data_IF_087249905422
#
_entry.id   IF_087249905422
#
_cell.length_a   1.000
_cell.length_b   1.000
_cell.length_c   1.000
_cell.angle_alpha   90.00
_cell.angle_beta   90.00
_cell.angle_gamma   90.00
#
_symmetry.space_group_name_H-M   'P 1'
#
loop_
_entity.id
_entity.type
_entity.pdbx_description
1 polymer ?
#
# COMPACT_ATOMS: atom_id res chain seq x y z
N UNK A 1 -21.99 25.74 -9.82
CA UNK A 1 -21.43 25.23 -8.45
C UNK A 1 -20.00 25.08 -9.33
N UNK A 2 -18.96 25.08 -8.70
CA UNK A 2 -17.19 24.80 -9.05
C UNK A 2 -17.78 23.41 -8.60
N UNK A 3 -17.17 22.57 -9.32
CA UNK A 3 -16.35 21.26 -9.22
C UNK A 3 -15.34 21.20 -8.40
N UNK A 4 -14.74 20.76 -7.45
CA UNK A 4 -13.57 20.69 -6.59
C UNK A 4 -12.35 19.74 -7.70
N UNK A 5 -11.50 20.37 -7.68
CA UNK A 5 -10.37 19.60 -8.74
C UNK A 5 -9.93 18.59 -8.01
N UNK A 6 -9.80 17.40 -8.51
CA UNK A 6 -9.71 16.15 -8.02
C UNK A 6 -7.95 15.46 -7.43
N UNK A 7 -7.54 16.28 -7.99
CA UNK A 7 -5.86 16.47 -7.70
C UNK A 7 -5.25 18.02 -7.86
N UNK A 8 -4.71 18.08 -6.42
CA UNK A 8 -4.30 19.54 -5.82
C UNK A 8 -2.48 19.00 -5.21
N UNK A 9 -1.82 19.96 -5.76
CA UNK A 9 -0.46 20.24 -5.70
C UNK A 9 -0.16 21.09 -4.77
N UNK A 10 0.38 21.00 -3.73
CA UNK A 10 1.04 21.88 -2.56
C UNK A 10 2.40 22.72 -2.92
N UNK A 11 2.81 22.22 -3.72
CA UNK A 11 3.69 22.64 -3.88
C UNK A 11 5.23 21.72 -3.93
N UNK A 12 4.92 20.52 -3.55
CA UNK A 12 5.27 19.14 -3.43
C UNK A 12 5.44 18.11 -3.84
N UNK A 13 4.51 18.33 -5.10
CA UNK A 13 3.49 17.06 -5.57
C UNK A 13 2.66 16.92 -5.52
N UNK A 14 1.96 16.34 -6.95
CA UNK A 14 0.11 16.41 -6.94
C UNK A 14 -0.39 15.39 -5.69
N UNK A 15 -1.20 15.55 -5.05
CA UNK A 15 -2.14 14.83 -4.46
C UNK A 15 -3.76 14.35 -4.84
N UNK A 16 -3.97 13.04 -4.84
CA UNK A 16 -5.05 12.53 -5.41
C UNK A 16 -6.36 12.76 -4.32
N UNK A 17 -7.23 13.59 -4.46
CA UNK A 17 -8.31 14.77 -3.37
C UNK A 17 -9.05 13.32 -3.45
N UNK A 18 -9.91 12.68 -4.86
CA UNK A 18 -10.86 11.88 -4.89
C UNK A 18 -10.17 10.62 -6.01
N UNK A 19 -10.22 9.86 -5.38
CA UNK A 19 -9.62 8.62 -6.08
C UNK A 19 -10.50 7.86 -6.89
N UNK A 20 -11.85 8.01 -7.04
CA UNK A 20 -12.97 7.52 -8.14
C UNK A 20 -13.14 8.68 -8.88
N UNK A 21 -12.87 9.73 -8.74
CA UNK A 21 -12.50 10.91 -10.04
C UNK A 21 -11.26 10.72 -10.71
N UNK A 22 -10.12 10.54 -9.95
CA UNK A 22 -9.11 10.30 -10.43
C UNK A 22 -8.85 8.94 -11.26
N UNK A 23 -9.51 7.46 -11.18
CA UNK A 23 -9.43 6.96 -11.51
C UNK A 23 -9.76 6.86 -13.39
N UNK A 24 -11.00 7.69 -13.04
CA UNK A 24 -11.88 7.67 -14.03
C UNK A 24 -11.29 9.14 -15.57
N UNK A 25 -10.40 9.50 -14.64
CA UNK A 25 -9.60 10.64 -15.38
C UNK A 25 -8.39 10.11 -16.27
N UNK A 26 -8.28 11.24 -17.22
CA UNK A 26 -6.80 10.91 -18.37
C UNK A 26 -5.35 11.35 -17.45
N UNK A 27 -5.49 11.30 -15.88
CA UNK A 27 -4.06 11.42 -15.01
C UNK A 27 -4.28 10.00 -14.90
N UNK A 28 -5.13 9.05 -14.50
CA UNK A 28 -4.47 7.50 -14.40
C UNK A 28 -3.98 6.99 -15.59
N UNK A 29 -2.85 6.47 -15.31
CA UNK A 29 -2.38 5.54 -15.98
C UNK A 29 -3.22 4.11 -16.67
N UNK A 30 -3.52 3.48 -17.85
CA UNK A 30 -4.02 2.31 -17.76
C UNK A 30 -3.83 1.27 -16.99
N UNK A 31 -4.34 0.09 -16.94
CA UNK A 31 -3.98 -0.79 -16.56
C UNK A 31 -2.53 -2.08 -17.01
N UNK A 32 -1.57 -2.35 -16.64
CA UNK A 32 -0.42 -2.86 -16.96
C UNK A 32 -1.00 -4.30 -17.70
N UNK A 33 -1.72 -4.18 -18.41
CA UNK A 33 -2.73 -6.32 -19.34
C UNK A 33 -1.45 -6.91 -19.41
N UNK A 34 -0.09 -6.38 -19.68
CA UNK A 34 0.72 -7.59 -20.35
C UNK A 34 1.80 -7.61 -19.61
N UNK A 35 1.60 -7.57 -17.77
CA UNK A 35 2.23 -7.90 -16.51
C UNK A 35 1.14 -8.87 -15.98
N UNK A 36 1.08 -10.36 -16.05
CA UNK A 36 0.07 -11.69 -15.61
C UNK A 36 -0.55 -10.46 -14.27
N UNK A 37 0.66 -10.36 -13.41
CA UNK A 37 -0.25 -9.94 -11.95
C UNK A 37 -0.44 -8.95 -11.83
N UNK A 38 0.11 -7.96 -12.68
CA UNK A 38 -1.03 -6.38 -13.01
C UNK A 38 -2.48 -6.51 -13.47
N UNK A 39 -2.26 -7.47 -14.88
CA UNK A 39 -3.93 -7.91 -14.99
C UNK A 39 -4.53 -8.87 -14.21
N UNK A 40 -4.35 -9.57 -13.44
CA UNK A 40 -5.06 -10.48 -12.08
C UNK A 40 -5.39 -9.46 -11.68
N UNK A 41 -4.88 -8.31 -10.54
CA UNK A 41 -5.44 -7.02 -9.60
C UNK A 41 -6.03 -6.45 -10.61
N UNK A 42 -6.27 -5.64 -12.10
CA UNK A 42 -6.92 -5.30 -12.57
C UNK A 42 -8.33 -5.36 -12.79
N UNK A 43 -8.69 -6.76 -12.08
CA UNK A 43 -10.63 -7.14 -12.44
C UNK A 43 -10.90 -6.26 -11.55
N UNK A 44 -12.18 -6.18 -11.82
CA UNK A 44 -13.17 -5.58 -10.95
C UNK A 44 -13.46 -6.27 -10.05
N UNK A 45 -13.39 -7.52 -9.82
CA UNK A 45 -13.99 -8.44 -8.52
C UNK A 45 -12.90 -8.33 -7.58
N UNK A 46 -11.17 -7.93 -7.73
CA UNK A 46 -10.86 -7.69 -6.94
C UNK A 46 -10.88 -6.45 -6.10
N UNK A 47 -11.06 -5.25 -6.65
CA UNK A 47 -11.82 -4.34 -6.09
C UNK A 47 -12.56 -4.16 -5.30
N UNK A 48 -14.02 -5.02 -5.69
CA UNK A 48 -15.15 -5.46 -4.75
C UNK A 48 -14.54 -6.10 -3.70
N UNK A 49 -13.63 -7.14 -3.55
CA UNK A 49 -12.85 -8.14 -2.31
C UNK A 49 -12.23 -6.90 -1.47
N UNK A 50 -11.51 -6.55 -1.59
CA UNK A 50 -10.87 -5.24 -1.40
C UNK A 50 -11.65 -4.52 -0.43
N UNK A 51 -13.04 -3.66 -1.34
CA UNK A 51 -13.55 -2.74 -0.61
C UNK A 51 -14.37 -3.83 0.54
N UNK A 52 -14.44 -4.80 0.65
CA UNK A 52 -15.05 -6.20 1.61
C UNK A 52 -14.09 -5.79 3.03
N UNK A 53 -12.69 -5.71 2.83
CA UNK A 53 -11.81 -5.28 4.15
C UNK A 53 -11.41 -3.79 4.35
N UNK A 54 -11.49 -3.13 3.29
CA UNK A 54 -10.83 -1.59 3.35
C UNK A 54 -11.94 -0.90 2.83
N UNK A 55 -11.35 0.92 3.79
CA UNK A 55 -12.17 1.75 3.01
C UNK A 55 -12.19 1.88 1.48
N UNK A 56 -13.03 2.40 0.86
CA UNK A 56 -13.74 2.92 -0.43
C UNK A 56 -12.00 3.79 -1.19
N UNK A 57 -11.87 4.55 -0.41
CA UNK A 57 -10.46 5.09 -0.85
C UNK A 57 -9.40 4.66 -1.40
N UNK A 58 -9.02 3.62 0.28
CA UNK A 58 -7.84 2.80 0.34
C UNK A 58 -8.25 1.71 -1.23
N UNK A 59 -9.00 1.33 -0.40
CA UNK A 59 -9.32 -0.29 -1.84
C UNK A 59 -9.23 0.43 -3.20
N UNK A 60 -9.72 1.55 -3.28
CA UNK A 60 -9.10 1.96 -4.70
C UNK A 60 -7.72 2.22 -5.52
N UNK A 61 -7.26 3.38 -4.23
CA UNK A 61 -5.86 3.38 -4.06
C UNK A 61 -4.99 1.89 -4.59
N UNK A 62 -5.36 0.98 -3.64
CA UNK A 62 -4.52 -0.01 -3.79
C UNK A 62 -4.78 -1.16 -4.84
N UNK A 63 -6.01 -1.04 -5.75
CA UNK A 63 -6.37 -1.90 -6.61
C UNK A 63 -5.34 -0.91 -8.01
N UNK A 64 -5.57 0.71 -8.15
CA UNK A 64 -4.86 1.46 -8.96
C UNK A 64 -3.47 1.26 -8.73
N UNK A 65 -2.66 0.90 -7.68
CA UNK A 65 -1.33 0.43 -7.33
C UNK A 65 -0.85 -0.59 -7.90
N UNK A 66 -2.03 -1.66 -7.51
CA UNK A 66 -1.48 -3.65 -8.02
C UNK A 66 -1.91 -3.42 -9.47
N UNK A 67 -2.03 -2.79 -10.21
CA UNK A 67 -2.83 -2.82 -11.42
C UNK A 67 -1.96 -2.50 -12.40
N UNK A 68 -0.64 -1.35 -12.19
CA UNK A 68 -0.02 -0.49 -13.09
C UNK A 68 1.14 -0.65 -12.85
N UNK A 69 2.14 -0.89 -13.74
CA UNK A 69 3.60 -1.12 -13.92
C UNK A 69 4.08 0.11 -12.99
N UNK A 70 3.92 1.03 -12.83
CA UNK A 70 4.88 2.28 -12.39
C UNK A 70 4.46 3.40 -11.56
N UNK A 71 2.92 3.83 -11.99
CA UNK A 71 2.05 4.87 -11.64
C UNK A 71 1.50 4.25 -10.37
N UNK A 72 1.87 5.07 -9.08
CA UNK A 72 1.41 4.88 -8.04
C UNK A 72 0.74 5.82 -7.41
N UNK A 73 -0.30 5.83 -6.29
CA UNK A 73 -0.90 6.96 -5.52
C UNK A 73 -0.47 6.47 -4.18
N UNK A 74 -0.09 7.17 -3.30
CA UNK A 74 0.35 6.95 -1.59
C UNK A 74 -0.49 6.51 -1.07
N UNK A 75 -1.12 5.68 -0.28
CA UNK A 75 -2.64 5.65 0.82
C UNK A 75 -2.15 6.37 1.56
N UNK A 76 -1.51 6.84 2.35
CA UNK A 76 -0.78 7.48 3.30
C UNK A 76 -0.98 8.65 3.24
N UNK A 77 -0.50 9.58 1.91
CA UNK A 77 -0.41 10.93 1.86
C UNK A 77 -1.23 11.13 0.51
N UNK A 78 -1.88 10.37 -0.07
CA UNK A 78 -2.35 10.82 -1.82
C UNK A 78 -1.50 10.94 -2.20
N UNK A 79 -0.13 11.17 -2.40
CA UNK A 79 0.72 11.78 -3.39
C UNK A 79 0.64 10.71 -4.48
N UNK A 80 0.32 11.32 -6.20
CA UNK A 80 1.11 10.64 -7.15
C UNK A 80 2.35 10.76 -7.42
N UNK A 81 2.88 9.46 -7.64
CA UNK A 81 4.31 9.42 -8.07
C UNK A 81 4.49 8.18 -9.01
N UNK A 82 5.93 7.77 -9.37
CA UNK A 82 6.11 7.21 -10.28
C UNK A 82 6.99 5.99 -9.24
N UNK A 83 6.75 4.84 -9.42
CA UNK A 83 8.14 3.74 -8.97
C UNK A 83 9.38 4.02 -8.67
N UNK A 84 10.46 4.33 -7.92
CA UNK A 84 11.66 5.09 -7.97
C UNK A 84 11.78 6.01 -7.66
N UNK A 85 10.92 6.82 -7.64
CA UNK A 85 11.29 8.27 -7.73
C UNK A 85 11.51 8.60 -5.88
N UNK A 86 12.40 9.47 -6.23
CA UNK A 86 12.96 9.76 -5.09
C UNK A 86 12.30 11.05 -4.50
N UNK A 87 11.67 11.60 -3.46
CA UNK A 87 11.07 12.57 -3.27
C UNK A 87 11.73 13.12 -2.12
N UNK A 88 11.49 14.46 -1.89
CA UNK A 88 12.03 15.61 -1.49
C UNK A 88 11.38 15.26 0.15
N UNK A 89 11.91 14.72 1.30
CA UNK A 89 11.77 14.95 2.54
C UNK A 89 11.26 16.24 2.90
N UNK A 90 9.67 15.60 3.43
CA UNK A 90 8.79 16.55 4.09
C UNK A 90 9.91 17.00 5.60
N UNK A 91 10.85 16.51 5.89
CA UNK A 91 11.49 16.67 7.48
C UNK A 91 12.70 16.95 6.70
N UNK A 92 13.38 17.55 5.85
CA UNK A 92 14.82 18.11 5.62
C UNK A 92 15.21 18.54 6.82
N UNK A 93 14.24 19.50 7.89
CA UNK A 93 15.34 20.16 9.03
C UNK A 93 15.26 18.94 9.68
N UNK A 94 14.80 17.66 10.49
CA UNK A 94 14.77 16.86 11.74
C UNK A 94 15.73 15.97 11.07
N UNK A 95 16.89 15.84 11.34
CA UNK A 95 18.25 14.93 10.93
C UNK A 95 17.94 13.36 11.86
N UNK A 96 16.95 12.83 11.22
CA UNK A 96 16.37 11.38 11.68
C UNK A 96 17.39 10.44 11.05
N UNK A 97 18.64 10.50 11.42
CA UNK A 97 19.14 8.92 11.30
C UNK A 97 18.48 8.07 10.29
N UNK A 98 20.06 7.50 9.64
CA UNK A 98 19.92 6.47 8.35
C UNK A 98 19.03 6.70 7.67
N UNK A 99 18.77 7.31 6.35
CA UNK A 99 17.98 7.37 5.37
C UNK A 99 18.19 5.88 4.59
N UNK A 100 16.92 4.90 4.64
CA UNK A 100 16.94 3.63 4.05
C UNK A 100 17.70 3.51 2.53
N UNK A 101 18.24 2.45 2.69
CA UNK A 101 19.16 2.33 1.28
C UNK A 101 17.83 2.63 0.20
N UNK A 102 18.01 3.33 -0.82
CA UNK A 102 17.57 3.37 -1.87
C UNK A 102 16.72 2.17 -2.65
N UNK A 103 17.41 1.00 -2.44
CA UNK A 103 16.67 0.05 -2.87
C UNK A 103 15.09 -0.90 -1.84
N UNK A 104 15.32 -0.27 -0.59
CA UNK A 104 14.44 -0.72 0.59
C UNK A 104 12.81 0.89 -0.12
N UNK A 105 13.61 1.40 -0.10
CA UNK A 105 12.55 2.62 -0.90
C UNK A 105 11.43 2.11 -1.57
N UNK A 106 12.60 1.90 -2.52
CA UNK A 106 11.79 1.18 -4.26
C UNK A 106 11.02 -0.11 -3.62
N UNK A 107 11.30 -0.69 -2.92
CA UNK A 107 10.76 -2.33 -2.68
C UNK A 107 9.65 -2.02 -1.84
N UNK A 108 9.51 -1.15 -0.84
CA UNK A 108 8.59 -0.38 -0.08
C UNK A 108 7.38 0.29 -0.90
N UNK A 109 7.82 1.04 -2.28
CA UNK A 109 6.86 1.81 -2.90
C UNK A 109 6.60 0.43 -4.09
N UNK A 110 7.44 -0.48 -4.61
CA UNK A 110 6.67 -1.65 -5.01
C UNK A 110 5.37 -2.38 -4.33
N UNK A 111 5.67 -2.83 -2.85
CA UNK A 111 5.25 -4.28 -2.16
C UNK A 111 3.68 -2.94 -1.57
N UNK A 112 3.72 -1.92 -1.09
CA UNK A 112 2.96 -1.07 -0.24
C UNK A 112 2.32 0.11 -1.44
N UNK A 113 2.80 0.36 -1.71
CA UNK A 113 2.72 1.79 -2.92
C UNK A 113 2.84 3.27 -1.98
N UNK A 114 3.41 3.13 -0.45
CA UNK A 114 4.01 3.97 0.41
C UNK A 114 5.23 4.65 -0.50
N UNK A 115 5.24 6.11 -0.65
CA UNK A 115 6.12 6.60 -1.31
C UNK A 115 7.17 7.18 -0.64
N UNK A 116 7.35 7.39 0.88
CA UNK A 116 8.39 7.44 1.51
C UNK A 116 8.86 6.94 2.91
N UNK A 117 9.82 6.67 3.54
CA UNK A 117 9.56 6.39 5.31
C UNK A 117 9.16 6.96 6.34
N UNK A 118 8.39 8.15 5.83
CA UNK A 118 7.85 9.19 6.88
C UNK A 118 6.45 8.72 6.37
N UNK A 119 6.25 8.39 5.31
CA UNK A 119 4.34 8.11 5.24
C UNK A 119 4.21 6.64 5.47
N UNK A 120 5.16 5.90 5.56
CA UNK A 120 5.51 4.50 6.26
C UNK A 120 5.00 4.45 7.90
N UNK A 121 5.98 5.44 8.41
CA UNK A 121 6.08 5.24 10.14
C UNK A 121 4.64 6.28 9.95
N UNK A 122 3.81 6.87 9.45
CA UNK A 122 2.72 7.61 9.66
C UNK A 122 1.28 6.16 8.89
N UNK A 123 1.77 5.30 8.72
CA UNK A 123 0.58 4.01 8.12
C UNK A 123 1.08 3.10 9.47
N UNK A 124 2.18 2.65 9.74
CA UNK A 124 2.34 1.87 11.16
C UNK A 124 1.71 2.72 12.35
N UNK A 125 1.66 4.06 12.55
CA UNK A 125 1.52 4.50 14.04
C UNK A 125 0.92 4.24 14.96
N UNK A 126 0.00 2.83 14.56
CA UNK A 126 -0.46 2.26 15.70
C UNK A 126 0.10 0.92 16.03
N UNK A 127 1.12 0.52 15.41
CA UNK A 127 1.96 -0.73 15.39
C UNK A 127 3.77 -0.19 15.49
N UNK A 128 4.45 1.02 16.30
CA UNK A 128 5.57 1.14 16.10
C UNK A 128 7.00 0.37 16.23
N UNK A 129 6.14 -0.97 16.65
CA UNK A 129 7.45 -1.41 17.17
C UNK A 129 7.81 -2.78 15.72
N UNK A 130 6.72 -2.89 15.24
CA UNK A 130 7.34 -3.20 13.84
C UNK A 130 7.63 -2.76 12.73
N UNK A 131 7.94 -1.14 12.60
CA UNK A 131 8.47 -0.12 11.47
C UNK A 131 9.42 -1.19 11.05
N UNK A 132 10.82 -0.95 11.94
CA UNK A 132 11.56 -1.35 11.48
C UNK A 132 11.99 -2.70 10.32
N UNK A 133 10.93 -3.19 11.17
CA UNK A 133 11.67 -4.68 10.88
C UNK A 133 10.48 -5.10 9.73
N UNK A 134 9.80 -4.48 9.29
CA UNK A 134 8.21 -4.64 8.13
C UNK A 134 8.82 -3.75 6.74
N UNK A 135 9.78 -2.69 7.04
CA UNK A 135 10.31 -1.71 6.00
C UNK A 135 10.65 -2.67 4.52
N UNK A 136 10.09 -2.68 3.62
CA UNK A 136 10.41 -3.32 2.57
C UNK A 136 10.42 -4.87 2.18
N UNK A 137 9.94 -5.18 3.50
CA UNK A 137 9.89 -6.82 3.59
C UNK A 137 8.83 -7.71 3.27
N UNK A 138 8.36 -8.49 2.74
CA UNK A 138 7.59 -9.52 1.84
C UNK A 138 7.08 -10.30 3.37
N UNK A 139 6.23 -11.35 3.35
CA UNK A 139 5.41 -11.70 4.61
C UNK A 139 6.91 -12.82 4.83
N UNK A 140 7.23 -13.35 3.46
CA UNK A 140 8.55 -14.93 3.73
C UNK A 140 9.91 -13.93 4.20
N UNK A 141 9.84 -13.00 4.46
CA UNK A 141 11.55 -12.23 4.50
C UNK A 141 11.10 -12.05 6.31
N UNK A 142 9.76 -12.02 6.67
CA UNK A 142 9.92 -11.52 7.92
C UNK A 142 9.79 -12.74 8.79
N UNK A 143 10.94 -12.11 10.20
CA UNK A 143 10.72 -13.22 11.06
C UNK A 143 8.78 -13.54 11.55
N UNK A 144 8.70 -14.23 12.45
CA UNK A 144 7.79 -14.63 13.20
C UNK A 144 7.48 -13.33 14.21
N UNK A 145 8.44 -12.79 15.47
CA UNK A 145 8.17 -12.11 16.11
C UNK A 145 8.23 -10.63 15.19
N UNK A 146 8.30 -10.34 14.18
CA UNK A 146 8.06 -8.91 13.00
C UNK A 146 6.31 -9.31 12.88
N UNK A 147 5.97 -10.22 12.50
CA UNK A 147 4.81 -10.80 12.10
C UNK A 147 3.46 -10.49 13.30
N UNK A 148 3.85 -10.87 14.64
CA UNK A 148 3.28 -10.58 15.80
C UNK A 148 2.96 -9.45 16.28
N UNK A 149 4.41 -8.62 16.14
CA UNK A 149 4.15 -7.18 15.87
C UNK A 149 3.12 -6.32 15.27
N UNK A 150 3.03 -7.07 14.22
CA UNK A 150 2.38 -6.49 13.32
C UNK A 150 0.61 -6.61 13.64
N UNK A 151 0.12 -8.06 13.90
CA UNK A 151 -0.87 -8.53 14.29
C UNK A 151 -1.37 -8.52 15.77
N UNK A 152 -0.35 -7.60 16.65
CA UNK A 152 -0.32 -7.37 18.04
C UNK A 152 -1.61 -6.42 18.26
N UNK A 153 -1.61 -6.20 19.27
CA UNK A 153 -2.64 -5.36 19.74
C UNK A 153 -2.56 -3.94 19.00
N UNK A 154 -3.13 -2.91 18.78
CA UNK A 154 -2.63 -1.75 18.65
C UNK A 154 -2.23 -0.85 19.85
N UNK A 155 -1.21 -0.22 19.87
CA UNK A 155 -0.32 0.19 20.90
C UNK A 155 -0.13 1.63 20.80
N UNK A 156 -0.76 2.51 19.69
CA UNK A 156 -0.84 3.94 18.99
C UNK A 156 -1.66 4.63 19.86
N UNK A 157 -1.43 6.12 20.15
CA UNK A 157 -1.71 6.94 20.54
C UNK A 157 -3.50 7.23 20.22
N UNK A 158 -3.56 7.50 19.00
CA UNK A 158 -4.93 7.79 18.26
C UNK A 158 -4.71 6.65 17.22
N UNK A 159 -6.46 5.89 17.41
CA UNK A 159 -6.78 4.80 16.79
C UNK A 159 -7.96 5.47 15.90
N UNK A 160 -7.61 5.83 14.83
CA UNK A 160 -8.45 6.57 13.94
C UNK A 160 -8.59 5.46 12.97
N UNK A 161 -9.68 5.39 12.22
CA UNK A 161 -10.24 4.32 11.66
C UNK A 161 -8.92 4.36 10.06
N UNK A 162 -8.68 5.93 9.30
CA UNK A 162 -7.76 5.68 8.54
C UNK A 162 -6.45 5.19 9.10
N UNK A 163 -5.69 5.46 10.11
CA UNK A 163 -4.88 5.01 10.98
C UNK A 163 -4.93 3.31 11.09
N UNK A 164 -5.92 2.80 11.21
CA UNK A 164 -6.29 1.59 10.96
C UNK A 164 -6.27 0.85 9.51
N UNK A 165 -7.30 1.39 8.65
CA UNK A 165 -6.99 1.05 7.15
C UNK A 165 -5.30 0.96 6.82
N UNK A 166 -4.91 1.82 7.05
CA UNK A 166 -3.23 1.63 6.64
C UNK A 166 -2.78 0.80 7.40
N UNK A 167 -2.95 0.42 8.68
CA UNK A 167 -2.52 -0.95 9.29
C UNK A 167 -2.56 -2.02 8.53
N UNK A 168 -3.98 -2.71 7.84
CA UNK A 168 -3.89 -3.46 7.25
C UNK A 168 -3.59 -3.43 5.97
N UNK A 169 -3.77 -2.21 5.17
CA UNK A 169 -2.87 -2.03 3.86
C UNK A 169 -1.43 -2.90 4.01
N UNK A 170 -1.11 -2.71 4.51
CA UNK A 170 0.45 -2.64 5.38
C UNK A 170 0.44 -3.99 5.47
N UNK A 171 -0.77 -4.80 6.75
CA UNK A 171 -0.38 -6.58 6.51
C UNK A 171 -0.57 -6.94 5.06
N UNK A 172 -1.90 -6.73 4.46
CA UNK A 172 -2.27 -7.11 2.82
C UNK A 172 -1.02 -6.98 2.30
N UNK A 173 -0.65 -6.33 1.71
CA UNK A 173 0.20 -5.91 0.81
C UNK A 173 1.76 -6.54 1.22
N UNK A 174 2.22 -6.79 2.25
CA UNK A 174 2.81 -8.23 2.65
C UNK A 174 2.87 -9.90 1.95
N UNK A 175 1.81 -9.96 2.15
CA UNK A 175 0.90 -10.81 1.36
C UNK A 175 1.04 -10.69 -0.24
N UNK A 176 1.43 -11.81 -1.23
CA UNK A 176 1.64 -11.48 -2.65
C UNK A 176 0.22 -11.67 -3.36
N UNK A 177 -0.55 -12.27 -2.68
CA UNK A 177 -2.15 -11.97 -3.34
C UNK A 177 -2.92 -10.83 -2.61
N UNK A 178 -2.52 -10.50 -1.83
CA UNK A 178 -2.93 -9.77 -0.29
C UNK A 178 -4.13 -10.17 0.48
N UNK A 179 -3.22 -11.54 0.83
CA UNK A 179 -4.33 -12.21 1.36
C UNK A 179 -5.63 -12.89 0.59
N UNK A 180 -6.29 -12.42 -0.11
CA UNK A 180 -7.27 -12.21 -0.77
C UNK A 180 -7.78 -14.24 -0.80
N UNK A 181 -6.41 -14.86 -1.34
CA UNK A 181 -6.99 -16.27 -1.42
C UNK A 181 -8.01 -16.90 -0.29
N UNK A 182 -7.70 -16.42 1.37
CA UNK A 182 -8.27 -16.73 2.13
C UNK A 182 -9.47 -16.64 1.99
N UNK A 183 -10.68 -15.43 1.43
CA UNK A 183 -11.63 -14.74 1.27
C UNK A 183 -12.44 -15.65 0.55
N UNK A 184 -11.93 -16.50 -0.47
CA UNK A 184 -12.19 -17.24 -1.16
C UNK A 184 -12.40 -18.78 -1.39
N UNK A 185 -11.49 -19.10 -0.84
CA UNK A 185 -11.61 -20.79 -0.42
C UNK A 185 -11.23 -21.22 1.24
N UNK A 186 -12.43 -22.53 1.66
CA UNK A 186 -11.93 -22.86 2.90
C UNK A 186 -10.68 -22.53 3.30
N UNK A 187 -10.25 -22.97 4.85
CA UNK A 187 -9.14 -23.28 5.42
C UNK A 187 -8.12 -24.00 4.78
N UNK A 188 -8.67 -25.33 4.25
CA UNK A 188 -8.41 -26.23 3.80
C UNK A 188 -7.78 -26.37 2.22
N UNK A 189 -8.81 -25.82 1.58
CA UNK A 189 -8.41 -25.17 0.35
C UNK A 189 -7.14 -24.60 -0.23
N UNK A 190 -6.93 -23.54 0.70
CA UNK A 190 -6.16 -22.31 0.98
C UNK A 190 -4.55 -23.30 1.54
N UNK A 191 -4.48 -24.10 2.39
CA UNK A 191 -3.30 -25.04 2.23
C UNK A 191 -2.57 -25.89 1.61
N UNK A 192 -3.24 -25.90 0.51
CA UNK A 192 -3.30 -27.19 -0.67
C UNK A 192 -2.67 -26.11 -1.71
N UNK A 193 -3.44 -24.74 -1.71
CA UNK A 193 -2.48 -23.74 -3.30
C UNK A 193 -1.34 -23.27 -2.47
N UNK A 194 -1.08 -22.79 -1.24
CA UNK A 194 0.24 -22.55 -0.44
C UNK A 194 1.72 -23.08 -0.88
N UNK A 195 1.07 -25.21 -0.68
CA UNK A 195 1.60 -25.40 -0.81
C UNK A 195 2.53 -26.02 -2.45
N UNK A 196 1.37 -25.46 -3.25
CA UNK A 196 1.55 -25.77 -4.86
C UNK A 196 2.81 -24.56 -4.95
N UNK A 197 2.26 -23.05 -4.61
CA UNK A 197 3.36 -22.27 -5.10
C UNK A 197 4.52 -21.52 -4.17
N UNK A 198 5.07 -22.16 -3.31
CA UNK A 198 6.18 -22.75 -2.44
C UNK A 198 6.99 -23.92 -4.00
N UNK A 199 6.76 -24.01 -4.47
CA UNK A 199 7.41 -25.21 -5.38
C UNK A 199 7.59 -24.08 -7.19
#
# INVERSE_FOLDING_TARGET
MFQEPFIHDPGNGPRVRDANAFIGSFFAQPAALDDPMCAEFAQEEVLQMLRTVLPEEISLILWYNKSRSHSRVCPACQRLYRLGDTLPDLLDDISLSEKPPPHQQMREQSISGICSPVCFVMALFNYPNAIKSAWGAMADEMDESTWDLLNGAEDGITKTEESRALGMLVKMTRLHDLGLAQLCFDPDEVSILEAAAAR
#
